data_IF_083582300260
#
_entry.id   IF_083582300260
#
_cell.length_a   1.000
_cell.length_b   1.000
_cell.length_c   1.000
_cell.angle_alpha   90.00
_cell.angle_beta   90.00
_cell.angle_gamma   90.00
#
_symmetry.space_group_name_H-M   'P 1'
#
loop_
_entity.id
_entity.type
_entity.pdbx_description
1 polymer ?
#
# COMPACT_ATOMS: atom_id res chain seq x y z
N UNK A 1 -23.25 16.96 -15.07
CA UNK A 1 -22.48 17.04 -14.56
C UNK A 1 -21.46 16.06 -15.53
N UNK A 2 -20.40 15.82 -16.38
CA UNK A 2 -19.49 15.13 -16.93
C UNK A 2 -19.05 14.63 -15.87
N UNK A 3 -18.99 12.91 -15.62
CA UNK A 3 -18.53 12.13 -14.66
C UNK A 3 -17.36 11.80 -15.24
N UNK A 4 -16.25 12.08 -14.54
CA UNK A 4 -14.82 11.49 -14.78
C UNK A 4 -14.66 10.08 -14.79
N UNK A 5 -14.38 9.31 -15.81
CA UNK A 5 -13.67 7.50 -15.85
C UNK A 5 -12.51 7.37 -15.63
N UNK A 6 -12.15 8.34 -14.76
CA UNK A 6 -10.63 8.40 -14.00
C UNK A 6 -10.80 7.64 -12.98
N UNK A 7 -10.12 6.86 -12.58
CA UNK A 7 -10.08 6.11 -11.14
C UNK A 7 -9.59 6.93 -9.64
N UNK A 8 -8.41 7.48 -10.48
CA UNK A 8 -8.08 8.68 -9.09
C UNK A 8 -8.46 9.62 -9.30
N UNK A 9 -9.26 10.29 -9.86
CA UNK A 9 -10.12 11.52 -9.93
C UNK A 9 -11.59 10.83 -9.04
N UNK A 10 -12.27 9.73 -9.40
CA UNK A 10 -13.08 8.93 -8.75
C UNK A 10 -12.58 9.13 -7.43
N UNK A 11 -11.94 8.32 -7.24
CA UNK A 11 -11.22 7.92 -5.55
C UNK A 11 -10.96 9.47 -5.02
N UNK A 12 -10.22 10.56 -5.67
CA UNK A 12 -10.24 12.01 -4.48
C UNK A 12 -11.86 12.23 -4.47
N UNK A 13 -12.65 12.16 -5.72
CA UNK A 13 -13.71 12.49 -5.03
C UNK A 13 -14.85 11.92 -3.95
N UNK A 14 -14.14 10.38 -3.89
CA UNK A 14 -14.24 9.71 -2.63
C UNK A 14 -13.80 10.22 -1.56
N UNK A 15 -12.97 10.55 -1.46
CA UNK A 15 -11.76 10.63 -0.06
C UNK A 15 -12.90 12.12 0.18
N UNK A 16 -13.11 13.05 -0.91
CA UNK A 16 -13.12 14.21 -0.39
C UNK A 16 -14.63 14.24 0.32
N UNK A 17 -15.44 13.18 -0.30
CA UNK A 17 -16.99 13.32 0.22
C UNK A 17 -17.03 12.69 1.55
N UNK A 18 -16.04 12.18 2.09
CA UNK A 18 -16.30 11.54 3.69
C UNK A 18 -15.86 12.99 4.71
N UNK A 19 -16.15 13.23 5.50
CA UNK A 19 -16.60 14.63 6.47
C UNK A 19 -15.90 13.78 7.74
N UNK A 20 -15.64 14.62 8.64
CA UNK A 20 -15.22 14.25 10.16
C UNK A 20 -15.70 14.85 11.36
N UNK A 21 -16.34 14.42 12.31
CA UNK A 21 -16.97 14.67 13.41
C UNK A 21 -15.35 15.17 14.61
N UNK A 22 -15.94 16.09 15.21
CA UNK A 22 -14.52 16.41 15.78
C UNK A 22 -15.05 16.29 17.45
N UNK A 23 -14.36 15.92 18.13
CA UNK A 23 -14.34 15.05 19.92
C UNK A 23 -13.03 15.49 20.58
N UNK A 24 -13.63 16.21 21.60
CA UNK A 24 -12.22 16.76 22.18
C UNK A 24 -12.31 16.61 23.67
N UNK A 25 -13.65 16.59 24.30
CA UNK A 25 -13.89 15.98 25.57
C UNK A 25 -13.11 14.69 25.53
N UNK A 26 -12.05 14.87 26.66
CA UNK A 26 -11.60 13.43 27.23
C UNK A 26 -10.45 13.12 26.28
N UNK A 27 -9.80 13.79 25.32
CA UNK A 27 -8.71 13.60 23.71
C UNK A 27 -7.60 13.80 24.66
N UNK A 28 -6.66 13.12 24.30
CA UNK A 28 -5.24 12.94 24.59
C UNK A 28 -3.94 13.45 23.37
N UNK A 29 -3.03 13.52 23.85
CA UNK A 29 -1.43 13.47 22.76
C UNK A 29 -1.62 11.95 22.63
N UNK A 30 -2.10 11.82 20.95
CA UNK A 30 -2.00 10.71 20.37
C UNK A 30 -0.25 9.70 19.94
N UNK A 31 -0.39 8.31 19.87
CA UNK A 31 0.58 7.85 19.12
C UNK A 31 0.31 7.38 18.00
N UNK A 32 0.97 7.20 16.95
CA UNK A 32 0.56 6.90 15.32
C UNK A 32 1.56 5.74 15.79
N UNK A 33 2.05 4.92 16.76
CA UNK A 33 3.46 3.85 16.46
C UNK A 33 2.70 2.88 16.03
N UNK A 34 3.23 1.91 14.86
CA UNK A 34 3.02 0.52 14.45
C UNK A 34 3.32 -0.38 14.57
N UNK A 35 3.19 -1.43 14.75
CA UNK A 35 4.15 -3.12 14.59
C UNK A 35 3.50 -3.78 13.20
N UNK A 36 4.67 -3.98 12.43
CA UNK A 36 4.10 -4.52 10.86
C UNK A 36 5.32 -5.38 10.76
N UNK A 37 4.88 -7.10 10.68
CA UNK A 37 5.42 -8.10 10.44
C UNK A 37 6.97 -8.51 11.35
N UNK A 38 6.83 -8.14 12.91
CA UNK A 38 7.19 -8.23 13.44
C UNK A 38 8.41 -6.86 14.00
N UNK A 39 8.46 -5.87 13.44
CA UNK A 39 8.85 -4.70 13.54
C UNK A 39 8.32 -3.63 13.47
N UNK A 40 8.45 -2.27 14.46
CA UNK A 40 8.07 -1.09 15.21
C UNK A 40 8.42 -0.05 14.06
N UNK A 41 7.69 0.45 13.86
CA UNK A 41 7.54 1.75 13.18
C UNK A 41 6.95 3.13 13.56
N UNK A 42 7.73 4.49 13.14
CA UNK A 42 6.90 5.22 14.26
C UNK A 42 5.35 5.79 13.65
N UNK A 43 4.96 5.22 12.73
CA UNK A 43 3.30 5.53 11.97
C UNK A 43 2.95 4.52 11.05
N UNK A 44 1.71 4.76 10.67
CA UNK A 44 1.18 3.91 9.64
C UNK A 44 1.08 4.41 8.21
N UNK A 45 2.06 5.35 8.18
CA UNK A 45 1.68 5.87 6.33
C UNK A 45 3.43 5.30 6.28
N UNK A 46 3.41 4.37 4.93
CA UNK A 46 4.16 4.00 4.20
C UNK A 46 4.33 4.17 3.00
N UNK A 47 5.69 3.82 2.26
CA UNK A 47 5.63 4.31 0.79
C UNK A 47 4.86 3.13 0.22
N UNK A 48 4.17 3.69 -1.36
CA UNK A 48 3.85 2.73 -1.82
C UNK A 48 4.92 1.95 -2.77
N UNK A 49 4.64 0.68 -3.13
CA UNK A 49 5.11 -0.37 -4.34
C UNK A 49 5.68 0.59 -5.77
N UNK A 50 6.57 1.44 -5.74
CA UNK A 50 6.49 1.81 -7.14
C UNK A 50 7.75 1.20 -7.71
N UNK A 51 8.02 1.52 -9.32
CA UNK A 51 9.04 0.81 -9.46
C UNK A 51 9.43 1.95 -10.65
N UNK A 52 11.00 2.39 -11.33
CA UNK A 52 11.13 2.94 -12.58
C UNK A 52 11.66 4.32 -11.90
N UNK A 53 11.80 4.80 -10.44
CA UNK A 53 12.11 6.23 -10.12
C UNK A 53 12.83 6.72 -10.80
N UNK A 54 14.01 6.01 -11.06
CA UNK A 54 15.24 6.87 -11.96
C UNK A 54 14.79 7.50 -13.02
N UNK A 55 13.30 7.37 -13.90
CA UNK A 55 13.12 8.45 -14.73
C UNK A 55 12.30 9.60 -14.20
N UNK A 56 12.27 9.54 -13.08
CA UNK A 56 11.50 10.81 -12.05
C UNK A 56 13.21 11.68 -11.86
N UNK A 57 14.13 11.02 -11.28
CA UNK A 57 15.44 11.29 -11.17
C UNK A 57 16.68 10.27 -10.31
N UNK A 58 17.82 10.65 -10.82
CA UNK A 58 18.63 9.28 -11.11
C UNK A 58 18.76 9.05 -9.40
N UNK A 59 18.84 7.68 -9.41
CA UNK A 59 18.84 7.38 -7.99
C UNK A 59 17.68 7.09 -7.36
N UNK A 60 16.46 7.74 -7.97
CA UNK A 60 15.39 7.50 -7.64
C UNK A 60 14.61 6.70 -6.27
N UNK A 61 14.79 5.45 -6.78
CA UNK A 61 14.32 4.08 -6.28
C UNK A 61 15.28 4.08 -4.67
N UNK A 62 16.62 4.16 -4.60
CA UNK A 62 17.75 4.41 -3.55
C UNK A 62 17.08 5.75 -2.56
N UNK A 63 16.81 6.93 -3.39
CA UNK A 63 16.43 8.30 -2.66
C UNK A 63 15.00 7.85 -2.14
N UNK A 64 14.18 7.16 -2.92
CA UNK A 64 12.83 6.97 -2.12
C UNK A 64 12.94 6.41 -1.06
N UNK A 65 13.81 4.82 -1.15
CA UNK A 65 14.25 3.63 0.16
C UNK A 65 14.36 4.80 1.25
N UNK A 66 15.55 5.70 0.91
CA UNK A 66 16.60 6.43 1.93
C UNK A 66 15.65 7.56 2.48
N UNK A 67 14.24 7.90 2.03
CA UNK A 67 13.66 8.53 2.75
C UNK A 67 13.06 8.21 3.59
N UNK A 68 12.32 6.28 3.35
CA UNK A 68 11.29 5.80 4.04
C UNK A 68 12.18 5.39 5.89
N UNK A 69 13.78 4.89 5.47
CA UNK A 69 14.30 4.63 6.27
C UNK A 69 14.65 5.84 7.63
N UNK A 70 15.07 6.94 6.91
CA UNK A 70 14.65 8.24 7.38
C UNK A 70 13.68 8.40 8.25
N UNK A 71 12.32 8.50 7.54
CA UNK A 71 11.43 8.57 8.29
C UNK A 71 10.66 7.52 9.26
N UNK A 72 11.51 6.27 9.50
CA UNK A 72 10.60 5.25 9.87
C UNK A 72 9.98 4.39 9.76
N UNK A 73 9.64 4.72 8.52
CA UNK A 73 8.14 3.36 8.17
C UNK A 73 8.72 2.87 7.43
N UNK A 74 7.76 1.83 6.63
CA UNK A 74 8.06 0.73 6.31
C UNK A 74 7.79 1.11 4.55
N UNK A 75 8.76 0.33 3.64
CA UNK A 75 9.33 1.22 2.72
C UNK A 75 8.61 -0.41 1.69
N UNK A 76 7.96 0.08 0.89
CA UNK A 76 7.78 -1.26 -0.49
C UNK A 76 8.45 -0.99 -1.79
N UNK A 77 8.85 -1.67 -2.52
CA UNK A 77 9.61 -1.42 -3.57
C UNK A 77 8.65 -2.86 -4.84
N UNK A 78 7.92 -2.24 -5.82
CA UNK A 78 7.73 -2.68 -6.93
C UNK A 78 8.87 -3.83 -7.89
N UNK A 79 8.53 -3.32 -9.13
CA UNK A 79 9.63 -3.84 -9.83
C UNK A 79 10.79 -3.22 -9.79
N UNK A 80 11.86 -3.71 -10.51
CA UNK A 80 13.39 -3.46 -10.70
C UNK A 80 14.32 -5.09 -10.74
N UNK A 81 15.93 -4.43 -10.80
CA UNK A 81 16.82 -5.24 -11.19
C UNK A 81 17.31 -5.78 -9.73
N UNK A 82 17.74 -7.03 -9.83
CA UNK A 82 18.32 -7.71 -8.03
C UNK A 82 19.63 -6.54 -7.28
N UNK A 83 20.40 -5.65 -8.44
CA UNK A 83 21.00 -4.77 -7.94
C UNK A 83 20.15 -3.61 -7.66
N UNK A 84 19.11 -2.99 -8.38
CA UNK A 84 18.50 -2.12 -7.54
C UNK A 84 17.72 -2.62 -6.33
N UNK A 85 17.42 -3.46 -6.15
CA UNK A 85 16.82 -4.48 -4.96
C UNK A 85 17.85 -4.23 -3.72
N UNK A 86 18.85 -4.23 -3.87
CA UNK A 86 20.79 -4.58 -3.08
C UNK A 86 20.66 -3.30 -2.63
N UNK A 87 20.57 -2.54 -3.72
CA UNK A 87 21.13 -0.80 -3.48
C UNK A 87 19.90 -0.08 -2.60
N UNK A 88 18.71 -0.46 -2.77
CA UNK A 88 17.33 -0.11 -1.72
C UNK A 88 18.07 -0.64 -0.36
N UNK A 89 17.62 -1.97 0.13
CA UNK A 89 17.80 -2.38 1.19
C UNK A 89 19.28 -1.73 2.06
N UNK A 90 20.30 -1.56 0.95
CA UNK A 90 21.55 -1.18 1.81
C UNK A 90 21.59 0.41 2.44
N UNK A 91 20.25 1.01 2.14
CA UNK A 91 19.75 2.15 2.68
C UNK A 91 19.36 1.98 4.30
N UNK A 92 19.02 0.66 4.64
CA UNK A 92 18.48 0.69 5.76
C UNK A 92 16.96 -0.11 5.98
N UNK A 93 16.49 0.93 4.96
CA UNK A 93 14.86 0.65 4.49
C UNK A 93 14.09 -1.27 5.25
N UNK A 94 13.11 -1.07 5.68
CA UNK A 94 12.76 -2.49 5.79
C UNK A 94 11.52 -2.40 4.82
N UNK A 95 11.85 -3.59 3.93
CA UNK A 95 11.62 -3.28 2.84
C UNK A 95 10.69 -4.27 2.47
N UNK A 96 9.23 -4.18 1.73
CA UNK A 96 8.45 -5.41 1.38
C UNK A 96 8.64 -5.30 -0.34
N UNK A 97 9.08 -6.24 -0.90
CA UNK A 97 8.75 -6.66 -2.42
C UNK A 97 7.87 -7.16 -3.11
N UNK A 98 7.07 -6.76 -4.23
CA UNK A 98 6.42 -6.87 -5.05
C UNK A 98 7.04 -7.34 -6.31
N UNK A 99 6.25 -8.51 -6.50
CA UNK A 99 6.68 -9.38 -7.95
C UNK A 99 5.64 -9.44 -8.94
N UNK A 100 5.73 -9.50 -9.66
CA UNK A 100 5.01 -9.23 -11.19
C UNK A 100 3.89 -10.82 -11.05
N UNK A 101 2.77 -10.68 -11.42
CA UNK A 101 2.57 -12.52 -11.93
C UNK A 101 2.50 -13.31 -13.03
N UNK A 102 4.06 -12.94 -13.07
CA UNK A 102 4.94 -13.79 -14.48
C UNK A 102 4.19 -15.49 -14.80
N UNK A 103 3.87 -15.16 -16.20
CA UNK A 103 3.29 -16.70 -16.13
C UNK A 103 4.09 -18.02 -15.79
N UNK A 104 5.15 -17.78 -16.28
CA UNK A 104 6.52 -19.17 -15.65
C UNK A 104 6.61 -18.97 -14.22
N UNK A 105 6.06 -19.87 -13.03
CA UNK A 105 6.21 -19.80 -11.90
C UNK A 105 7.55 -19.75 -11.32
N UNK A 106 8.62 -20.36 -12.03
CA UNK A 106 10.10 -20.43 -11.95
C UNK A 106 10.72 -19.05 -11.59
N UNK A 107 10.26 -17.98 -12.26
CA UNK A 107 10.43 -17.00 -12.51
C UNK A 107 9.82 -16.01 -11.44
N UNK A 108 9.00 -16.35 -10.76
CA UNK A 108 8.01 -15.87 -9.41
C UNK A 108 8.94 -16.30 -8.32
N UNK A 109 9.50 -17.89 -8.05
CA UNK A 109 10.33 -18.22 -6.69
C UNK A 109 11.67 -17.76 -6.72
N UNK A 110 12.02 -17.76 -8.70
CA UNK A 110 13.47 -17.38 -8.36
C UNK A 110 13.57 -15.85 -7.91
N UNK A 111 13.02 -15.02 -7.91
CA UNK A 111 12.48 -13.55 -7.62
C UNK A 111 12.06 -13.58 -6.13
N UNK A 112 11.38 -14.11 -5.27
CA UNK A 112 11.12 -14.23 -4.43
C UNK A 112 12.84 -14.52 -3.46
N UNK A 113 12.72 -15.40 -3.84
CA UNK A 113 13.80 -16.22 -2.94
C UNK A 113 15.13 -15.32 -2.80
N UNK A 114 15.63 -14.58 -4.32
CA UNK A 114 16.67 -13.38 -4.20
C UNK A 114 16.29 -12.43 -3.28
N UNK A 115 14.99 -11.72 -2.96
CA UNK A 115 14.38 -10.93 -2.41
C UNK A 115 14.67 -11.10 -0.79
N UNK A 116 14.07 -12.18 -0.20
CA UNK A 116 14.26 -12.98 0.90
C UNK A 116 15.89 -12.95 1.54
N UNK A 117 16.61 -13.70 0.31
CA UNK A 117 18.19 -13.19 0.78
C UNK A 117 18.56 -12.69 0.95
N UNK A 118 18.38 -11.27 -0.15
CA UNK A 118 18.82 -10.28 0.25
C UNK A 118 18.21 -9.48 1.60
N UNK A 119 17.56 -9.61 2.29
CA UNK A 119 16.72 -9.27 3.40
C UNK A 119 15.58 -8.20 3.46
N UNK A 120 15.24 -8.65 2.51
CA UNK A 120 13.25 -8.35 2.31
C UNK A 120 12.14 -8.89 3.57
N UNK A 121 12.05 -8.10 4.14
CA UNK A 121 11.12 -8.60 5.57
C UNK A 121 9.49 -9.33 5.34
N UNK A 122 9.25 -9.26 4.03
CA UNK A 122 8.41 -9.49 3.32
C UNK A 122 8.24 -9.50 1.89
N UNK A 123 7.44 -10.20 1.08
CA UNK A 123 7.29 -10.48 -0.14
C UNK A 123 5.71 -10.74 -0.90
N UNK A 124 5.99 -10.11 -1.72
CA UNK A 124 4.27 -10.23 -2.25
C UNK A 124 4.03 -10.25 -3.75
N UNK A 125 3.03 -10.20 -4.26
CA UNK A 125 2.53 -10.35 -5.45
C UNK A 125 1.61 -9.11 -6.05
N UNK A 126 1.72 -8.09 -7.17
CA UNK A 126 0.91 -7.87 -7.88
C UNK A 126 -0.22 -8.36 -8.45
N UNK A 127 -1.35 -8.75 -8.60
CA UNK A 127 -2.13 -9.77 -9.15
C UNK A 127 -3.39 -8.78 -10.50
N UNK A 128 -3.28 -8.00 -10.34
CA UNK A 128 -3.95 -6.78 -10.68
C UNK A 128 -2.97 -6.98 -12.68
N UNK A 129 -2.23 -6.90 -12.75
CA UNK A 129 -0.96 -7.24 -13.48
C UNK A 129 -1.05 -8.29 -14.57
N UNK A 130 -2.53 -8.95 -14.50
CA UNK A 130 -2.46 -10.63 -15.15
C UNK A 130 -2.84 -9.73 -16.65
N UNK A 131 -3.72 -9.06 -17.07
CA UNK A 131 -4.24 -8.81 -18.12
C UNK A 131 -3.97 -7.46 -18.98
N UNK A 132 -3.70 -7.22 -19.72
CA UNK A 132 -4.07 -6.37 -20.59
C UNK A 132 -5.07 -5.69 -20.50
N UNK A 133 -6.10 -4.26 -21.84
CA UNK A 133 -6.75 -3.14 -21.95
C UNK A 133 -7.83 -3.90 -23.14
N UNK A 134 -7.46 -5.05 -23.43
CA UNK A 134 -7.71 -5.74 -24.65
C UNK A 134 -7.92 -7.27 -24.34
N UNK A 135 -7.93 -8.00 -23.03
CA UNK A 135 -8.49 -8.71 -22.54
C UNK A 135 -7.75 -9.46 -22.45
N UNK A 136 -6.39 -10.02 -23.65
CA UNK A 136 -5.21 -10.71 -23.36
C UNK A 136 -4.18 -10.46 -22.49
N UNK A 137 -3.44 -11.70 -22.27
CA UNK A 137 -2.57 -11.33 -21.07
C UNK A 137 -1.33 -10.39 -21.52
N UNK A 138 -1.06 -9.35 -20.16
CA UNK A 138 -0.21 -8.30 -20.17
C UNK A 138 1.58 -9.17 -20.88
N UNK A 139 2.32 -8.08 -20.97
CA UNK A 139 3.49 -8.78 -20.94
C UNK A 139 4.37 -7.41 -20.44
N UNK A 140 5.06 -8.01 -19.59
CA UNK A 140 6.26 -6.65 -18.63
C UNK A 140 7.46 -6.82 -19.23
N UNK A 141 7.91 -6.32 -19.92
CA UNK A 141 9.44 -6.16 -20.54
C UNK A 141 10.00 -7.45 -21.30
N UNK A 142 8.12 -7.70 -22.03
CA UNK A 142 8.93 -9.29 -22.47
C UNK A 142 8.51 -10.36 -22.46
N UNK A 143 8.15 -10.39 -20.60
CA UNK A 143 8.13 -11.36 -19.76
C UNK A 143 6.01 -11.60 -20.16
N UNK A 144 6.02 -12.68 -20.13
CA UNK A 144 4.59 -12.81 -20.07
C UNK A 144 3.89 -12.65 -18.98
N UNK A 145 2.49 -12.16 -18.32
CA UNK A 145 2.08 -12.26 -16.95
C UNK A 145 0.82 -13.38 -17.72
N UNK A 146 0.42 -13.94 -16.39
CA UNK A 146 -1.04 -14.54 -15.92
C UNK A 146 -1.46 -14.17 -14.65
N UNK A 147 -3.12 -14.09 -15.16
CA UNK A 147 -3.84 -14.61 -13.44
C UNK A 147 -2.94 -15.83 -12.67
N UNK A 148 -2.98 -15.89 -11.56
CA UNK A 148 -2.71 -16.48 -10.66
C UNK A 148 -4.07 -17.34 -10.23
N UNK A 149 -4.19 -18.48 -9.82
CA UNK A 149 -5.21 -19.25 -9.11
C UNK A 149 -4.58 -19.20 -7.37
N UNK A 150 -5.79 -19.32 -6.79
CA UNK A 150 -5.92 -19.59 -5.26
C UNK A 150 -4.30 -20.72 -4.76
N UNK A 151 -4.63 -21.85 -5.67
CA UNK A 151 -3.35 -22.63 -5.12
C UNK A 151 -2.11 -22.01 -5.52
N UNK A 152 -1.82 -21.72 -6.95
CA UNK A 152 -0.73 -21.21 -6.92
C UNK A 152 0.03 -20.29 -5.99
N UNK A 153 -0.80 -19.38 -5.51
CA UNK A 153 -0.35 -18.43 -4.28
C UNK A 153 -0.18 -18.99 -3.36
N UNK A 154 -1.19 -20.03 -2.73
CA UNK A 154 -0.93 -20.71 -1.89
C UNK A 154 1.09 -21.52 -1.91
N UNK A 155 1.17 -21.85 -3.17
CA UNK A 155 2.88 -22.42 -3.22
C UNK A 155 3.71 -21.37 -2.70
N UNK A 156 3.46 -20.09 -3.47
CA UNK A 156 4.44 -18.75 -3.22
C UNK A 156 4.32 -18.62 -1.99
N UNK A 157 2.87 -18.64 -0.50
CA UNK A 157 2.81 -18.28 0.07
C UNK A 157 4.09 -19.34 1.10
N UNK A 158 3.76 -21.16 0.85
CA UNK A 158 4.70 -21.94 1.72
C UNK A 158 5.93 -22.16 1.09
N UNK A 159 5.96 -21.13 -0.13
CA UNK A 159 7.68 -21.10 -0.08
C UNK A 159 8.62 -20.33 0.01
N UNK A 160 7.70 -18.53 0.83
CA UNK A 160 8.28 -17.41 0.65
C UNK A 160 9.07 -17.69 1.95
N UNK A 161 8.97 -18.32 3.00
CA UNK A 161 10.12 -18.38 4.60
C UNK A 161 9.80 -16.99 5.25
N UNK A 162 8.80 -15.85 4.44
CA UNK A 162 8.64 -15.00 5.08
C UNK A 162 7.17 -14.33 4.76
N UNK A 163 6.41 -12.99 5.48
CA UNK A 163 5.37 -12.52 5.10
C UNK A 163 4.82 -12.93 3.70
N UNK A 164 3.78 -13.23 2.93
CA UNK A 164 3.77 -13.07 1.58
C UNK A 164 2.27 -12.36 1.88
N UNK A 165 2.65 -10.84 0.80
CA UNK A 165 1.37 -10.28 0.70
C UNK A 165 0.44 -10.28 -0.85
N UNK A 166 -0.46 -10.24 -1.33
CA UNK A 166 -1.03 -9.68 -2.15
C UNK A 166 -1.63 -8.21 -2.63
N UNK A 167 -1.15 -7.71 -3.17
CA UNK A 167 -1.39 -6.56 -4.01
C UNK A 167 -2.54 -6.38 -4.93
N UNK A 168 -3.28 -5.12 -5.63
CA UNK A 168 -4.38 -5.07 -6.43
C UNK A 168 -5.69 -5.71 -6.03
N UNK A 169 -5.70 -6.36 -4.50
CA UNK A 169 -7.24 -6.55 -4.28
C UNK A 169 -7.95 -5.48 -3.99
N UNK A 170 -9.39 -5.69 -4.79
CA UNK A 170 -10.18 -4.46 -5.12
C UNK A 170 -11.71 -5.22 -4.77
N UNK A 171 -11.60 -6.49 -4.53
CA UNK A 171 -12.97 -7.32 -4.01
C UNK A 171 -13.32 -8.20 -2.89
N UNK A 172 -14.44 -8.24 -2.54
CA UNK A 172 -14.45 -9.50 -0.49
C UNK A 172 -13.88 -10.39 -1.77
N UNK A 173 -14.39 -10.95 -2.59
CA UNK A 173 -14.40 -12.60 -3.21
C UNK A 173 -12.49 -12.79 -3.41
N UNK A 174 -11.77 -11.57 -3.94
CA UNK A 174 -10.21 -11.90 -4.27
C UNK A 174 -9.68 -11.68 -3.01
N UNK A 175 -9.84 -11.16 -1.77
CA UNK A 175 -9.87 -11.10 -0.18
C UNK A 175 -10.17 -12.17 0.36
N UNK A 176 -11.18 -13.10 0.03
CA UNK A 176 -11.48 -14.46 0.94
C UNK A 176 -10.89 -15.38 -0.02
N UNK A 177 -9.95 -15.43 -1.22
CA UNK A 177 -9.25 -16.48 -1.77
C UNK A 177 -7.47 -16.21 -0.96
N UNK A 178 -7.35 -14.95 -1.19
CA UNK A 178 -5.88 -14.26 -0.13
C UNK A 178 -6.01 -14.80 1.11
N UNK A 179 -7.35 -15.17 2.29
CA UNK A 179 -7.36 -15.56 3.35
C UNK A 179 -7.09 -17.59 3.11
N UNK A 180 -7.63 -17.82 1.92
CA UNK A 180 -7.71 -19.41 2.09
C UNK A 180 -6.69 -19.95 1.24
N UNK A 181 -5.81 -18.99 0.87
CA UNK A 181 -4.02 -19.25 0.31
C UNK A 181 -2.89 -19.25 1.32
N UNK A 182 -3.85 -18.87 2.66
CA UNK A 182 -2.54 -18.08 3.51
C UNK A 182 -2.17 -16.89 3.43
N UNK A 183 -2.54 -15.80 2.97
CA UNK A 183 -1.21 -14.71 2.90
C UNK A 183 -1.21 -13.97 4.27
N UNK A 184 -0.52 -13.64 4.37
CA UNK A 184 -0.27 -12.64 5.46
C UNK A 184 -0.71 -11.06 5.55
N UNK A 185 -1.43 -10.73 4.34
CA UNK A 185 -2.11 -9.42 4.07
C UNK A 185 -2.23 -9.39 3.07
N UNK A 186 -2.93 -8.23 2.88
CA UNK A 186 -3.60 -7.81 1.37
C UNK A 186 -3.49 -6.23 1.19
N UNK A 187 -3.11 -5.45 -0.41
CA UNK A 187 -3.17 -4.21 -0.13
C UNK A 187 -4.61 -4.03 -1.14
N UNK A 188 -5.05 -3.30 -0.99
CA UNK A 188 -6.72 -3.06 -1.40
C UNK A 188 -6.44 -1.56 -2.51
N UNK A 189 -6.11 -1.81 -3.70
CA UNK A 189 -5.61 -1.32 -4.83
C UNK A 189 -6.32 -1.51 -5.97
N UNK A 190 -6.50 -0.34 -6.81
CA UNK A 190 -6.78 -0.04 -8.44
C UNK A 190 -5.47 0.09 -9.13
N UNK A 191 -4.75 -0.26 -8.33
CA UNK A 191 -3.32 0.12 -9.47
C UNK A 191 -3.05 1.45 -10.49
N UNK A 192 -3.38 2.27 -9.96
CA UNK A 192 -3.50 3.99 -10.39
C UNK A 192 -4.08 3.62 -11.55
N UNK A 193 -5.56 2.93 -11.71
CA UNK A 193 -6.58 2.35 -13.13
C UNK A 193 -6.01 2.36 -13.80
N UNK A 194 -5.60 1.09 -13.47
CA UNK A 194 -5.67 -0.69 -14.86
C UNK A 194 -7.07 -0.68 -15.25
N UNK A 195 -8.00 -0.29 -15.24
CA UNK A 195 -9.66 -0.10 -15.37
C UNK A 195 -10.30 1.31 -15.23
N UNK A 196 -10.76 1.92 -16.54
CA UNK A 196 -11.59 2.94 -16.13
C UNK A 196 -12.92 2.81 -15.46
N UNK A 197 -13.35 3.64 -14.34
CA UNK A 197 -14.15 3.19 -13.51
C UNK A 197 -14.62 2.40 -12.65
N UNK A 198 -13.26 1.57 -11.58
CA UNK A 198 -12.59 1.40 -10.83
C UNK A 198 -12.98 1.77 -9.76
N UNK A 199 -13.60 1.06 -8.90
CA UNK A 199 -14.39 1.63 -7.53
C UNK A 199 -12.85 2.08 -6.98
N UNK A 200 -13.36 3.30 -5.96
CA UNK A 200 -12.29 3.91 -4.96
C UNK A 200 -11.64 2.39 -3.89
N UNK A 201 -10.46 2.38 -3.74
CA UNK A 201 -9.92 1.30 -2.55
C UNK A 201 -11.23 1.41 -1.19
N UNK A 202 -11.02 2.63 -0.77
CA UNK A 202 -11.48 3.00 0.21
C UNK A 202 -13.24 2.63 0.49
N UNK A 203 -13.55 2.72 -0.55
CA UNK A 203 -15.33 2.41 -0.85
C UNK A 203 -15.51 1.10 -0.33
N UNK A 204 -14.84 -0.04 -1.00
CA UNK A 204 -14.69 -1.45 -0.95
C UNK A 204 -13.98 -2.30 -0.08
N UNK A 205 -13.24 -1.02 1.40
CA UNK A 205 -12.31 -1.85 2.24
C UNK A 205 -13.69 -2.08 3.14
N UNK A 206 -14.55 -1.84 3.69
CA UNK A 206 -15.23 -2.25 4.65
C UNK A 206 -16.59 -3.21 4.13
N UNK A 207 -16.72 -3.63 2.93
CA UNK A 207 -16.91 -4.78 2.52
C UNK A 207 -16.26 -5.89 2.40
N UNK A 208 -14.75 -5.74 2.21
CA UNK A 208 -13.36 -6.33 2.46
C UNK A 208 -13.54 -6.70 3.54
N UNK A 209 -13.66 -5.98 4.81
CA UNK A 209 -13.45 -6.41 5.92
C UNK A 209 -14.36 -7.13 6.78
N UNK A 210 -15.17 -6.70 6.20
CA UNK A 210 -16.55 -7.40 6.82
C UNK A 210 -16.38 -9.19 6.51
N UNK A 211 -15.54 -9.25 5.06
CA UNK A 211 -15.97 -10.52 4.30
C UNK A 211 -14.83 -11.33 5.55
N UNK A 212 -13.42 -10.58 5.47
CA UNK A 212 -12.37 -11.43 5.77
C UNK A 212 -12.02 -11.00 7.25
N UNK A 213 -12.87 -10.32 7.93
CA UNK A 213 -12.18 -9.98 9.22
C UNK A 213 -11.02 -8.50 9.57
N UNK A 214 -10.52 -8.95 10.67
CA UNK A 214 -9.09 -8.37 10.94
C UNK A 214 -7.96 -9.15 11.29
N UNK A 215 -8.11 -10.83 10.80
CA UNK A 215 -7.33 -11.46 11.14
C UNK A 215 -5.96 -11.09 10.32
N UNK A 216 -5.47 -10.58 9.09
CA UNK A 216 -4.27 -10.22 8.93
C UNK A 216 -4.66 -8.70 8.48
N UNK A 217 -3.23 -8.09 8.48
CA UNK A 217 -3.38 -6.52 7.87
C UNK A 217 -4.03 -6.04 6.74
N UNK A 218 -4.85 -5.09 6.56
CA UNK A 218 -5.22 -4.62 5.41
C UNK A 218 -5.04 -3.23 5.04
N UNK A 219 -3.91 -3.52 4.07
CA UNK A 219 -3.17 -1.92 3.46
C UNK A 219 -3.89 -1.31 2.17
N UNK A 220 -4.37 0.16 2.32
CA UNK A 220 -4.86 0.72 1.31
C UNK A 220 -3.47 1.42 0.63
N UNK A 221 -3.98 1.41 -0.77
CA UNK A 221 -3.17 2.79 -1.41
C UNK A 221 -4.09 3.33 -2.86
N UNK A 222 -3.88 4.19 -3.29
CA UNK A 222 -4.10 5.05 -4.44
C UNK A 222 -4.66 6.07 -3.58
N UNK A 223 -4.87 7.30 -3.83
CA UNK A 223 -5.15 9.08 -3.64
C UNK A 223 -4.46 9.17 -2.14
N UNK A 224 -3.67 8.54 -1.86
CA UNK A 224 -3.12 9.19 -0.06
C UNK A 224 -2.28 10.29 -0.45
N UNK A 225 -2.05 11.03 -0.07
CA UNK A 225 -1.50 12.66 -0.06
C UNK A 225 -1.02 13.35 1.09
N UNK A 226 -2.19 13.15 1.99
CA UNK A 226 -2.17 13.69 2.94
C UNK A 226 -2.35 13.09 4.51
N UNK A 227 -2.03 13.22 5.90
CA UNK A 227 -2.75 12.71 6.90
C UNK A 227 -3.98 12.39 7.35
N UNK A 228 -4.81 13.44 6.69
CA UNK A 228 -6.27 13.74 6.77
C UNK A 228 -6.67 11.89 5.58
N UNK A 229 -6.21 11.84 4.60
CA UNK A 229 -6.49 10.70 3.76
C UNK A 229 -6.12 9.35 4.02
N UNK A 230 -4.73 9.44 4.95
CA UNK A 230 -4.50 8.35 5.99
C UNK A 230 -5.51 8.03 7.25
N UNK A 231 -5.88 8.85 7.83
CA UNK A 231 -6.88 8.94 8.52
C UNK A 231 -8.28 8.31 8.71
N UNK A 232 -8.71 8.33 7.56
CA UNK A 232 -9.77 8.29 6.65
C UNK A 232 -9.90 6.69 6.33
N UNK A 233 -8.77 6.45 6.03
CA UNK A 233 -8.42 4.61 5.44
C UNK A 233 -8.54 4.61 7.01
N UNK A 234 -7.74 4.31 8.21
CA UNK A 234 -7.67 3.87 9.74
C UNK A 234 -8.81 3.99 10.23
N UNK A 235 -9.46 4.73 9.94
CA UNK A 235 -10.79 4.54 10.82
C UNK A 235 -12.21 3.75 10.22
N UNK A 236 -11.95 3.76 8.73
CA UNK A 236 -12.51 2.56 8.21
C UNK A 236 -12.07 1.18 8.22
N UNK A 237 -11.28 1.00 9.14
CA UNK A 237 -10.15 -0.05 9.28
C UNK A 237 -9.32 -0.48 8.90
N UNK A 238 -8.61 0.19 8.07
CA UNK A 238 -6.96 -0.39 6.89
C UNK A 238 -6.25 -0.18 8.50
N UNK A 239 -5.24 -1.41 8.26
CA UNK A 239 -3.78 -1.88 8.74
C UNK A 239 -3.03 -0.25 8.90
N UNK A 240 -2.91 0.33 7.70
CA UNK A 240 -2.01 1.06 7.36
C UNK A 240 -2.05 1.62 5.75
N UNK A 241 -1.34 3.16 5.60
CA UNK A 241 -1.72 2.90 4.19
C UNK A 241 -0.74 3.32 3.21
N UNK A 242 -0.48 3.34 1.84
CA UNK A 242 0.66 3.73 1.11
C UNK A 242 0.72 4.90 0.26
N UNK A 243 2.05 5.92 0.51
CA UNK A 243 1.83 7.42 -0.46
C UNK A 243 2.91 7.17 -1.11
N UNK A 244 2.34 6.99 -2.06
CA UNK A 244 3.32 6.89 -3.67
C UNK A 244 3.64 8.02 -4.58
N UNK A 245 2.75 8.66 -5.40
CA UNK A 245 2.81 9.03 -6.72
C UNK A 245 3.22 10.88 -6.12
N UNK A 246 2.48 10.83 -5.11
CA UNK A 246 2.69 12.87 -4.15
C UNK A 246 4.29 12.56 -3.80
N UNK A 247 4.77 11.28 -3.45
CA UNK A 247 6.28 11.73 -3.21
C UNK A 247 7.49 12.07 -4.11
N UNK A 248 7.01 11.69 -5.64
CA UNK A 248 7.55 11.17 -6.36
C UNK A 248 8.01 12.26 -6.80
N UNK A 249 8.01 14.05 -6.84
CA UNK A 249 8.57 15.07 -7.25
C UNK A 249 9.57 15.41 -6.19
N UNK A 250 9.58 15.18 -5.08
CA UNK A 250 10.75 15.51 -3.91
C UNK A 250 12.02 14.43 -4.37
N UNK A 251 11.80 13.85 -5.16
CA UNK A 251 13.19 12.31 -5.30
C UNK A 251 13.92 13.66 -6.13
N UNK A 252 13.81 14.55 -7.18
CA UNK A 252 14.92 15.65 -7.33
C UNK A 252 15.38 16.33 -5.94
N UNK A 253 14.87 16.32 -5.06
CA UNK A 253 15.43 17.52 -3.60
C UNK A 253 16.40 16.41 -2.59
N UNK A 254 15.51 15.17 -2.95
CA UNK A 254 16.55 14.16 -2.26
C UNK A 254 16.23 12.97 -0.94
N UNK A 255 16.43 12.26 -0.64
CA UNK A 255 15.38 11.91 0.83
C UNK A 255 15.53 12.41 2.11
N UNK A 256 16.21 13.74 2.27
CA UNK A 256 15.35 14.43 3.55
C UNK A 256 13.64 14.79 3.28
N UNK A 257 14.49 15.47 1.89
CA UNK A 257 12.89 15.74 1.46
C UNK A 257 11.22 14.81 1.23
N UNK A 258 11.94 14.00 1.29
CA UNK A 258 10.70 12.80 0.39
C UNK A 258 10.68 12.09 2.61
N UNK A 259 11.60 12.48 3.42
CA UNK A 259 11.46 11.80 5.02
C UNK A 259 10.45 12.92 5.70
N UNK A 260 10.69 13.95 5.04
CA UNK A 260 10.11 15.35 5.43
C UNK A 260 8.60 15.64 5.20
N UNK A 261 8.40 14.98 4.32
CA UNK A 261 7.05 15.14 3.47
C UNK A 261 6.11 13.66 3.99
N UNK A 262 6.95 12.58 4.05
CA UNK A 262 6.47 11.53 5.34
C UNK A 262 6.37 11.88 6.81
N UNK A 263 7.09 12.41 7.25
CA UNK A 263 6.86 12.90 8.52
C UNK A 263 6.26 13.76 8.64
N UNK A 264 5.43 14.98 8.01
CA UNK A 264 4.64 16.34 7.88
C UNK A 264 3.06 15.12 7.65
N UNK A 265 2.53 14.21 6.88
CA UNK A 265 1.81 13.43 6.83
C UNK A 265 1.54 13.03 8.17
N UNK A 266 2.67 12.11 8.88
CA UNK A 266 2.62 11.46 10.38
C UNK A 266 2.11 12.78 11.43
N UNK A 267 2.33 13.89 11.44
CA UNK A 267 2.21 14.60 11.91
C UNK A 267 0.78 15.44 11.99
N UNK A 268 0.06 15.12 10.97
CA UNK A 268 -1.32 16.29 10.18
C UNK A 268 -2.11 14.62 10.58
N UNK A 269 -1.62 13.56 10.72
CA UNK A 269 -2.28 11.94 11.16
C UNK A 269 -2.45 12.30 12.79
N UNK A 270 -1.62 12.82 13.67
CA UNK A 270 -1.88 13.20 14.92
C UNK A 270 -2.51 13.85 15.01
N UNK A 271 -2.82 15.25 14.49
CA UNK A 271 -3.54 16.00 14.21
C UNK A 271 -5.09 16.26 14.46
N UNK A 272 -5.68 14.86 13.46
CA UNK A 272 -6.89 14.29 13.23
C UNK A 272 -7.01 13.79 14.59
N UNK A 273 -6.64 12.43 14.97
CA UNK A 273 -6.44 11.82 15.77
C UNK A 273 -6.91 12.44 16.92
N UNK A 274 -6.06 13.75 17.72
CA UNK A 274 -6.16 14.39 18.52
C UNK A 274 -7.48 15.09 18.70
N UNK A 275 -8.02 16.14 17.61
CA UNK A 275 -9.18 16.01 16.98
C UNK A 275 -10.44 15.42 17.35
N UNK A 276 -10.50 13.79 17.09
CA UNK A 276 -11.34 13.21 17.10
C UNK A 276 -11.36 12.03 18.35
N UNK A 277 -10.55 12.29 18.81
CA UNK A 277 -10.81 12.11 20.19
C UNK A 277 -9.83 10.31 20.04
N UNK A 278 -8.90 10.11 19.26
CA UNK A 278 -8.44 8.87 19.27
C UNK A 278 -6.71 8.57 19.77
N UNK A 279 -6.93 8.10 21.20
CA UNK A 279 -5.52 8.38 21.33
C UNK A 279 -4.59 7.47 20.42
N UNK A 280 -4.89 6.28 20.13
CA UNK A 280 -3.67 5.39 19.44
C UNK A 280 -4.52 4.73 18.03
N UNK A 281 -3.67 3.77 17.78
CA UNK A 281 -4.38 3.25 16.07
C UNK A 281 -5.16 2.24 16.77
N UNK A 282 -4.96 1.56 17.62
CA UNK A 282 -6.65 0.63 18.11
C UNK A 282 -7.40 1.16 18.50
N UNK A 283 -7.48 2.34 18.46
CA UNK A 283 -9.17 3.06 19.10
C UNK A 283 -9.62 4.07 17.84
N UNK A 284 -9.13 3.65 16.55
CA UNK A 284 -9.76 4.29 15.38
C UNK A 284 -10.88 3.76 15.41
N UNK A 285 -11.95 4.79 15.03
CA UNK A 285 -13.36 4.56 15.14
C UNK A 285 -14.13 5.32 13.64
N UNK A 286 -15.04 4.06 13.18
CA UNK A 286 -15.06 4.44 11.86
C UNK A 286 -16.76 5.57 11.65
N UNK A 287 -17.15 5.87 13.19
CA UNK A 287 -18.74 6.75 13.44
C UNK A 287 -18.00 8.00 13.56
N UNK A 288 -16.91 8.20 13.49
CA UNK A 288 -16.68 10.05 13.38
C UNK A 288 -16.77 10.02 11.86
N UNK A 289 -17.12 9.27 10.70
CA UNK A 289 -17.14 9.84 9.59
C UNK A 289 -18.43 9.92 8.82
N UNK A 290 -19.20 11.02 8.12
CA UNK A 290 -19.66 11.05 7.50
C UNK A 290 -19.88 11.39 6.03
N UNK A 291 -21.03 10.76 5.53
CA UNK A 291 -20.98 11.28 4.01
C UNK A 291 -21.67 12.39 3.84
N UNK A 292 -20.92 13.21 2.67
CA UNK A 292 -21.62 14.54 2.05
C UNK A 292 -23.15 13.90 1.08
N UNK A 293 -23.88 15.07 1.32
CA UNK A 293 -25.34 14.45 1.45
C UNK A 293 -25.52 16.16 0.70
N UNK A 294 -24.59 17.06 0.32
CA UNK A 294 -25.21 18.20 -0.15
C UNK A 294 -23.89 18.70 -1.39
#
# INVERSE_FOLDING_TARGET
>A
MNLSSSPDQITRDFFDSLLLETRYLDSSIPSTEITLFGHSFSMPVMTAALSHLDNTAPGGMVTYAAGAAKADVLHWVGMGSEQELEAVLATGAKTVKIIKPHADNRVVFGKMEHAVKAGCIAVGMDIDHAFNSQGGYDSVFGLPMKAKTTDEIRDFVQAAGVPFIVKGVLSPYDAEKCIKAGCAGIVVSHHHGMMQYSVPPLMVLPDILKAIGHDIPVFVDCGIESGMDAYKCLALGATAVSAGRHLMPLLKEGADAVAARIGQMGAELAGVMARTGVASLSQMDSSVIHKRNF
#
